data_IF_694010632048
#
_entry.id   IF_694010632048
#
_cell.length_a   1.000
_cell.length_b   1.000
_cell.length_c   1.000
_cell.angle_alpha   90.00
_cell.angle_beta   90.00
_cell.angle_gamma   90.00
#
_symmetry.space_group_name_H-M   'P 1'
#
loop_
_entity.id
_entity.type
_entity.pdbx_description
1 polymer ?
#
# COMPACT_ATOMS: atom_id res chain seq x y z
N UNK A 1 -4.64 0.97 22.76
CA UNK A 1 -4.26 1.41 21.28
C UNK A 1 -4.94 2.31 20.23
N UNK A 2 -4.46 2.85 19.83
CA UNK A 2 -4.60 4.33 18.90
C UNK A 2 -6.18 4.03 18.14
N UNK A 3 -6.33 4.12 17.86
CA UNK A 3 -7.65 3.51 16.94
C UNK A 3 -8.35 5.02 16.15
N UNK A 4 -9.11 4.81 15.10
CA UNK A 4 -9.75 5.90 14.43
C UNK A 4 -11.07 5.59 14.41
N UNK A 5 -12.01 6.41 14.22
CA UNK A 5 -13.11 5.94 14.17
C UNK A 5 -13.33 6.03 12.62
N UNK A 6 -13.33 6.72 11.74
CA UNK A 6 -13.19 7.12 10.76
C UNK A 6 -12.75 6.53 9.62
N UNK A 7 -11.22 5.58 10.14
CA UNK A 7 -10.90 4.75 9.46
C UNK A 7 -11.45 3.34 9.45
N UNK A 8 -12.51 3.09 10.75
CA UNK A 8 -12.98 2.05 10.87
C UNK A 8 -14.88 2.19 10.16
N UNK A 9 -15.58 3.38 10.06
CA UNK A 9 -16.14 3.46 9.01
C UNK A 9 -15.96 3.42 7.79
N UNK A 10 -14.58 3.22 6.72
CA UNK A 10 -13.98 3.51 5.95
C UNK A 10 -13.46 1.75 5.87
N UNK A 11 -13.07 1.09 6.59
CA UNK A 11 -12.66 -0.31 6.44
C UNK A 11 -12.97 -1.03 7.52
N UNK A 12 -14.58 -2.00 7.38
CA UNK A 12 -15.13 -2.36 8.47
C UNK A 12 -14.37 -3.43 8.85
N UNK A 13 -13.15 -4.05 8.71
CA UNK A 13 -12.83 -5.78 8.84
C UNK A 13 -11.94 -4.46 10.15
N UNK A 14 -11.11 -3.04 9.65
CA UNK A 14 -11.16 -2.43 11.10
C UNK A 14 -11.16 -3.12 12.91
N UNK A 15 -12.64 -2.60 12.33
CA UNK A 15 -13.40 -2.76 14.02
C UNK A 15 -12.73 -4.30 14.49
N UNK A 16 -12.76 -5.04 13.63
CA UNK A 16 -12.31 -6.59 14.51
C UNK A 16 -10.86 -6.78 14.31
N UNK A 17 -9.86 -5.93 13.71
CA UNK A 17 -8.63 -6.35 13.77
C UNK A 17 -8.09 -5.37 15.21
N UNK A 18 -6.99 -5.67 15.33
CA UNK A 18 -5.71 -5.01 16.35
C UNK A 18 -4.76 -4.06 15.40
N UNK A 19 -5.18 -3.19 14.42
CA UNK A 19 -4.64 -2.04 13.92
C UNK A 19 -4.38 -1.21 14.96
N UNK A 20 -2.92 -0.37 14.61
CA UNK A 20 -2.81 0.68 15.17
C UNK A 20 -2.54 2.29 14.47
N UNK A 21 -2.55 3.24 14.69
CA UNK A 21 -2.55 4.52 14.06
C UNK A 21 -1.15 4.76 14.01
N UNK A 22 -0.43 5.33 13.56
CA UNK A 22 1.34 5.63 13.56
C UNK A 22 1.57 6.74 13.19
N UNK A 23 0.27 7.75 12.53
CA UNK A 23 1.01 9.12 12.65
C UNK A 23 -0.45 9.91 12.71
N UNK A 24 -0.16 11.33 12.17
CA UNK A 24 -1.19 12.29 11.87
C UNK A 24 -2.15 11.97 10.37
N UNK A 25 -3.37 12.51 10.46
CA UNK A 25 -3.51 12.78 9.21
C UNK A 25 -2.76 13.66 8.43
N UNK A 26 -2.47 13.62 7.32
CA UNK A 26 -1.90 14.31 6.37
C UNK A 26 -2.35 13.98 4.79
N UNK A 27 -2.46 15.19 4.09
CA UNK A 27 -2.75 14.81 2.27
C UNK A 27 -1.36 14.61 1.39
N UNK A 28 -0.17 14.96 2.44
CA UNK A 28 0.79 15.27 1.76
C UNK A 28 1.47 13.81 0.81
N UNK A 29 0.81 12.91 1.18
CA UNK A 29 1.30 11.41 0.39
C UNK A 29 0.18 10.34 0.43
N UNK A 30 0.00 9.14 -0.56
CA UNK A 30 -0.23 8.42 -0.45
C UNK A 30 0.36 6.59 -0.18
N UNK A 31 -0.09 6.09 -0.34
CA UNK A 31 -0.21 4.58 0.03
C UNK A 31 0.82 3.90 -0.90
N UNK A 32 0.95 4.30 -1.89
CA UNK A 32 1.91 3.83 -3.24
C UNK A 32 3.12 4.71 -2.63
N UNK A 33 3.46 6.04 -2.55
CA UNK A 33 4.46 6.65 -2.17
C UNK A 33 5.20 6.01 -0.79
N UNK A 34 4.16 5.53 0.14
CA UNK A 34 4.28 5.11 0.98
C UNK A 34 5.09 4.07 1.37
N UNK A 35 4.69 2.80 0.54
CA UNK A 35 4.97 1.31 -0.02
C UNK A 35 6.46 1.60 -0.22
N UNK A 36 6.66 2.81 -0.84
CA UNK A 36 8.19 3.35 -1.41
C UNK A 36 9.08 3.83 -0.69
N UNK A 37 8.51 3.71 0.09
CA UNK A 37 9.67 4.40 1.38
C UNK A 37 9.44 6.13 1.16
N UNK A 38 8.09 6.37 0.94
CA UNK A 38 8.24 7.97 0.84
C UNK A 38 7.17 8.78 1.43
N UNK A 39 7.23 10.05 1.72
CA UNK A 39 6.17 10.45 2.54
C UNK A 39 6.30 12.40 2.20
N UNK A 40 6.70 12.44 1.01
CA UNK A 40 6.53 13.99 0.91
C UNK A 40 6.28 14.18 -0.52
N UNK A 41 5.64 13.10 -1.44
CA UNK A 41 4.78 13.06 -2.34
C UNK A 41 3.79 12.19 -3.03
N UNK A 42 3.28 12.37 -4.01
CA UNK A 42 1.85 11.83 -4.29
C UNK A 42 3.02 10.69 -5.49
N UNK A 43 2.46 9.05 -5.34
CA UNK A 43 2.77 8.32 -6.42
C UNK A 43 2.19 7.81 -7.20
N UNK A 44 2.28 7.96 -8.67
CA UNK A 44 0.63 7.22 -9.06
C UNK A 44 1.36 6.98 -10.52
N UNK A 45 0.81 6.25 -11.24
CA UNK A 45 0.88 6.41 -12.95
C UNK A 45 0.39 7.12 -13.68
N UNK A 46 -0.31 8.10 -13.06
CA UNK A 46 -1.30 8.50 -14.40
C UNK A 46 -1.07 9.95 -14.10
N UNK A 47 -0.07 10.63 -15.86
CA UNK A 47 0.98 11.59 -15.20
C UNK A 47 -0.17 12.73 -15.49
N UNK A 48 -1.39 12.89 -16.43
CA UNK A 48 -2.02 13.70 -17.08
C UNK A 48 -3.43 14.43 -15.65
N UNK A 49 -3.50 13.45 -14.94
CA UNK A 49 -4.35 13.87 -13.56
C UNK A 49 -4.12 15.05 -12.72
N UNK A 50 -2.76 14.60 -12.19
CA UNK A 50 -1.86 15.80 -11.14
C UNK A 50 -0.65 15.46 -11.38
N UNK A 51 0.43 16.04 -10.34
CA UNK A 51 1.45 16.26 -10.11
C UNK A 51 2.24 15.26 -9.50
N UNK A 52 1.39 13.69 -9.76
CA UNK A 52 2.07 12.63 -8.97
C UNK A 52 3.71 12.20 -10.01
N UNK A 53 4.34 11.95 -8.99
CA UNK A 53 5.38 11.22 -9.21
C UNK A 53 5.32 9.48 -10.02
N UNK A 54 6.21 9.33 -10.81
CA UNK A 54 6.31 7.96 -11.53
C UNK A 54 7.52 7.80 -12.23
N UNK A 55 8.55 6.69 -11.98
CA UNK A 55 9.36 6.60 -11.93
C UNK A 55 9.77 6.18 -13.42
N UNK A 56 8.75 5.41 -14.31
CA UNK A 56 8.55 5.36 -15.84
C UNK A 56 7.77 5.45 -16.48
N UNK A 57 8.05 5.40 -18.07
CA UNK A 57 6.80 5.24 -18.57
C UNK A 57 5.71 4.62 -18.94
N UNK A 58 4.88 4.70 -17.40
CA UNK A 58 3.28 3.87 -17.35
C UNK A 58 2.69 4.93 -17.40
N UNK A 59 1.38 4.27 -17.96
CA UNK A 59 0.07 5.49 -17.93
C UNK A 59 -1.09 4.97 -17.05
N UNK A 60 -1.04 3.50 -16.72
CA UNK A 60 -2.38 2.91 -16.11
C UNK A 60 -2.20 2.17 -15.23
N UNK A 61 -3.55 1.69 -14.41
CA UNK A 61 -3.61 1.55 -13.06
C UNK A 61 -3.39 0.18 -12.85
N UNK A 62 -2.59 -0.51 -14.05
CA UNK A 62 -2.75 -1.98 -13.81
C UNK A 62 -1.83 -2.85 -13.33
N UNK A 63 -1.76 -3.78 -12.65
CA UNK A 63 -0.98 -4.37 -11.83
C UNK A 63 0.65 -4.43 -12.23
N UNK A 64 0.50 -4.82 -13.55
CA UNK A 64 1.67 -4.75 -14.97
C UNK A 64 2.60 -3.28 -14.53
N UNK A 65 2.39 -1.81 -14.65
CA UNK A 65 2.64 -0.39 -14.22
C UNK A 65 3.36 -1.09 -12.95
N UNK A 66 2.38 -1.57 -11.91
CA UNK A 66 3.42 -0.98 -10.36
C UNK A 66 4.51 -2.25 -10.26
N UNK A 67 4.20 -3.43 -11.14
CA UNK A 67 5.18 -3.85 -11.18
C UNK A 67 6.89 -3.25 -11.77
N UNK A 68 6.31 -2.78 -13.04
CA UNK A 68 7.57 -2.04 -13.63
C UNK A 68 8.45 -1.08 -12.62
N UNK A 69 6.90 0.06 -12.33
CA UNK A 69 7.83 0.80 -11.65
C UNK A 69 8.00 0.47 -10.32
N UNK A 70 7.77 -0.18 -9.09
CA UNK A 70 8.74 -0.85 -8.11
C UNK A 70 10.01 -1.75 -8.43
N UNK A 71 9.80 -2.48 -9.10
CA UNK A 71 11.24 -2.96 -10.37
C UNK A 71 12.29 -1.64 -10.30
N UNK A 72 12.03 -0.12 -10.42
CA UNK A 72 13.00 0.88 -10.68
C UNK A 72 14.02 1.20 -9.00
N UNK A 73 12.99 0.67 -8.41
CA UNK A 73 13.33 0.99 -6.20
C UNK A 73 13.64 -0.68 -6.50
N UNK A 74 14.37 -1.89 -7.07
CA UNK A 74 15.12 -2.99 -7.28
C UNK A 74 14.39 -3.72 -6.76
N UNK A 75 12.65 -3.41 -6.43
CA UNK A 75 11.79 -5.05 -5.98
C UNK A 75 11.48 -6.14 -7.28
N UNK A 76 11.70 -7.01 -6.23
CA UNK A 76 11.16 -8.11 -8.11
C UNK A 76 10.19 -9.28 -7.42
N UNK A 77 9.52 -9.85 -8.11
CA UNK A 77 8.11 -10.74 -7.42
C UNK A 77 8.67 -11.49 -6.89
N UNK A 78 7.69 -12.08 -5.87
CA UNK A 78 7.93 -13.15 -5.08
C UNK A 78 6.79 -13.48 -4.23
N UNK A 79 7.20 -14.73 -3.92
CA UNK A 79 5.58 -15.91 -3.82
C UNK A 79 4.64 -15.19 -2.82
N UNK A 80 5.27 -15.03 -1.97
CA UNK A 80 4.20 -14.49 -0.19
C UNK A 80 4.97 -13.68 0.44
N UNK A 81 3.94 -12.69 1.20
CA UNK A 81 4.23 -11.89 2.22
C UNK A 81 5.01 -12.29 3.61
N UNK A 82 5.47 -13.39 3.42
CA UNK A 82 6.50 -14.21 4.67
C UNK A 82 7.43 -13.40 5.31
N UNK A 83 8.14 -13.18 6.50
CA UNK A 83 9.10 -12.60 6.58
C UNK A 83 9.91 -13.17 6.32
N UNK A 84 11.06 -12.45 5.22
CA UNK A 84 12.33 -12.93 5.10
C UNK A 84 13.33 -12.23 4.98
N UNK A 85 14.47 -12.49 6.18
CA UNK A 85 15.46 -12.52 6.86
C UNK A 85 16.51 -11.09 5.68
N UNK A 86 16.94 -9.75 5.80
CA UNK A 86 17.47 -9.25 4.72
C UNK A 86 16.44 -8.71 3.75
N UNK A 87 15.16 -8.77 3.44
CA UNK A 87 14.67 -8.17 2.53
C UNK A 87 13.27 -7.46 2.88
N UNK A 88 13.04 -6.30 2.44
CA UNK A 88 11.55 -5.79 2.75
C UNK A 88 11.01 -6.97 1.85
N UNK A 89 9.38 -6.51 2.13
CA UNK A 89 8.11 -6.51 0.95
C UNK A 89 6.83 -5.65 0.84
N UNK A 90 6.74 -5.61 -0.12
CA UNK A 90 5.57 -4.84 -0.91
C UNK A 90 4.38 -5.74 -0.88
N UNK A 91 3.07 -5.31 -0.62
CA UNK A 91 1.90 -6.17 -1.30
C UNK A 91 0.96 -5.08 -2.39
N UNK A 92 0.58 -5.80 -3.32
CA UNK A 92 0.22 -4.90 -4.39
C UNK A 92 -1.75 -5.48 -4.23
N UNK A 93 -2.51 -4.57 -4.02
CA UNK A 93 -3.68 -5.12 -3.78
C UNK A 93 -4.68 -4.39 -4.94
N UNK A 94 -5.49 -5.14 -5.97
CA UNK A 94 -6.46 -5.02 -6.94
C UNK A 94 -7.83 -5.09 -6.44
N UNK A 95 -8.52 -4.27 -7.48
CA UNK A 95 -9.65 -4.22 -7.00
C UNK A 95 -10.66 -5.18 -8.23
N UNK A 96 -11.93 -5.22 -8.09
CA UNK A 96 -12.76 -5.66 -8.55
C UNK A 96 -12.71 -5.62 -10.71
N UNK A 97 -12.40 -4.29 -10.68
CA UNK A 97 -12.06 -3.84 -12.17
C UNK A 97 -10.83 -4.70 -12.73
N UNK A 98 -10.13 -4.77 -11.46
CA UNK A 98 -8.58 -4.99 -11.96
C UNK A 98 -7.27 -4.24 -12.05
N UNK A 99 -7.79 -3.15 -11.57
CA UNK A 99 -6.84 -2.17 -11.40
C UNK A 99 -6.73 -1.99 -9.83
N UNK A 100 -5.49 -1.39 -9.53
CA UNK A 100 -4.39 -1.09 -8.43
C UNK A 100 -4.99 -0.40 -7.73
N UNK A 101 -5.55 -0.62 -6.72
CA UNK A 101 -6.04 0.47 -5.37
C UNK A 101 -5.34 1.08 -4.09
N UNK A 102 -4.28 -0.25 -3.89
CA UNK A 102 -3.34 0.36 -2.91
C UNK A 102 -2.18 -0.59 -2.78
N UNK A 103 -1.13 -0.24 -1.83
CA UNK A 103 -0.16 -1.33 -1.69
C UNK A 103 -0.14 -0.50 0.14
N UNK A 104 1.19 -1.90 0.56
CA UNK A 104 1.45 -1.73 1.65
C UNK A 104 3.10 -2.61 1.79
N UNK A 105 3.74 -2.06 2.65
CA UNK A 105 5.05 -2.29 3.33
C UNK A 105 4.73 -3.19 4.45
N UNK A 106 5.87 -4.57 4.72
CA UNK A 106 6.00 -4.93 5.28
C UNK A 106 6.94 -4.75 6.36
N UNK A 107 6.75 -4.22 7.83
CA UNK A 107 7.51 -4.04 8.88
C UNK A 107 8.29 -5.42 9.50
N UNK A 108 9.76 -5.24 9.90
CA UNK A 108 10.55 -6.39 10.30
C UNK A 108 9.34 -7.52 11.23
N UNK A 109 8.66 -6.66 12.27
CA UNK A 109 7.43 -7.42 12.84
C UNK A 109 6.73 -8.35 12.22
N UNK A 110 6.73 -8.68 11.22
CA UNK A 110 5.68 -9.18 10.03
C UNK A 110 4.10 -8.57 9.71
N UNK A 111 4.03 -7.55 10.96
CA UNK A 111 2.93 -6.76 10.46
C UNK A 111 3.70 -5.99 9.23
N UNK A 112 1.75 -5.25 8.58
CA UNK A 112 2.12 -4.38 7.69
C UNK A 112 1.85 -2.99 8.08
N UNK A 113 2.52 -1.78 6.95
CA UNK A 113 2.13 -0.77 7.29
C UNK A 113 1.80 0.18 5.84
N UNK A 114 0.74 0.95 6.30
CA UNK A 114 -0.24 1.19 4.78
C UNK A 114 -0.68 2.44 5.37
N UNK A 115 -0.05 3.77 4.46
CA UNK A 115 -0.81 5.04 4.12
C UNK A 115 -2.86 4.79 3.74
N UNK A 116 -3.85 5.21 4.46
CA UNK A 116 -5.25 5.10 4.36
C UNK A 116 -5.53 6.28 3.51
N UNK A 117 -5.35 6.14 2.51
CA UNK A 117 -5.64 7.52 1.54
C UNK A 117 -5.64 8.90 2.06
N UNK A 118 -6.55 9.78 2.55
CA UNK A 118 -5.87 11.30 2.86
C UNK A 118 -5.93 11.01 4.58
N UNK A 119 -6.11 10.05 4.87
CA UNK A 119 -6.36 9.78 6.73
C UNK A 119 -4.56 9.41 6.87
N UNK A 120 -5.25 8.92 8.25
CA UNK A 120 -3.70 8.50 8.73
C UNK A 120 -2.57 7.68 8.32
N UNK A 121 -1.71 6.97 9.11
CA UNK A 121 -0.95 5.46 8.64
C UNK A 121 -1.43 4.27 9.75
N UNK A 122 -1.32 3.26 9.29
CA UNK A 122 -1.38 2.72 10.35
C UNK A 122 -0.36 1.59 10.21
N UNK A 123 -0.64 0.38 11.48
CA UNK A 123 -0.25 -0.85 11.36
C UNK A 123 -0.98 -1.87 11.47
N UNK A 124 -0.93 -2.82 10.48
CA UNK A 124 -1.87 -3.85 10.19
C UNK A 124 -1.48 -5.34 10.09
N UNK A 125 -2.61 -6.33 9.72
CA UNK A 125 -2.82 -7.69 9.09
C UNK A 125 -3.01 -6.99 7.66
N UNK A 126 -2.76 -7.95 6.54
CA UNK A 126 -2.90 -7.64 4.93
C UNK A 126 -4.31 -8.09 4.56
N UNK A 127 -5.38 -8.69 5.57
CA UNK A 127 -6.55 -8.59 5.25
C UNK A 127 -7.49 -7.86 6.04
N UNK A 128 -7.05 -6.96 6.35
CA UNK A 128 -7.59 -5.70 7.83
C UNK A 128 -7.76 -4.54 6.80
N UNK A 129 -7.02 -4.51 5.64
CA UNK A 129 -7.84 -3.77 4.07
C UNK A 129 -8.18 -4.10 3.31
N UNK A 130 -8.49 -5.99 2.97
CA UNK A 130 -9.20 -6.04 2.05
C UNK A 130 -10.89 -5.37 2.16
N UNK A 131 -11.34 -5.55 1.22
CA UNK A 131 -12.63 -5.42 0.76
C UNK A 131 -13.11 -5.19 -0.83
N UNK A 132 -14.12 -4.89 -0.91
CA UNK A 132 -15.29 -4.66 -2.21
C UNK A 132 -16.15 -3.43 -1.78
N UNK A 133 -17.26 -3.00 -3.04
CA UNK A 133 -17.68 -1.86 -2.92
C UNK A 133 -17.80 -0.74 -2.10
N UNK A 134 -16.66 0.09 -2.10
CA UNK A 134 -16.27 0.84 -1.22
C UNK A 134 -16.07 0.92 0.16
N UNK A 135 -15.45 -0.24 0.47
CA UNK A 135 -15.27 -0.66 2.18
C UNK A 135 -14.30 -1.27 2.39
N UNK A 136 -13.32 -0.68 1.38
CA UNK A 136 -11.80 -1.42 1.13
C UNK A 136 -10.56 -0.96 -0.15
N UNK A 137 -9.83 -1.90 0.10
CA UNK A 137 -8.91 -1.84 -1.26
C UNK A 137 -8.42 -2.90 -2.06
N UNK A 138 -9.87 -3.76 -2.61
CA UNK A 138 -9.75 -4.69 -3.33
C UNK A 138 -9.23 -6.05 -2.57
N UNK A 139 -8.41 -6.79 -3.06
CA UNK A 139 -7.61 -8.07 -2.21
C UNK A 139 -6.29 -7.95 -2.57
N UNK A 140 -5.50 -8.50 -1.69
CA UNK A 140 -4.05 -8.82 -2.08
C UNK A 140 -3.86 -9.65 -3.27
N UNK A 141 -2.88 -9.37 -4.67
CA UNK A 141 -3.05 -9.69 -5.77
C UNK A 141 -1.53 -10.64 -5.72
N UNK A 142 -0.27 -9.63 -5.28
CA UNK A 142 0.78 -9.76 -5.70
C UNK A 142 1.71 -9.03 -4.72
N UNK A 143 3.20 -10.13 -4.45
CA UNK A 143 3.92 -9.46 -3.95
C UNK A 143 5.31 -9.00 -4.30
N UNK A 144 6.09 -8.19 -3.79
CA UNK A 144 7.36 -7.77 -4.36
C UNK A 144 7.96 -8.23 -3.21
N UNK A 145 9.97 -8.01 -3.34
CA UNK A 145 10.77 -7.94 -2.19
C UNK A 145 11.48 -7.70 -2.83
N UNK A 146 12.61 -6.53 -2.07
CA UNK A 146 14.11 -5.97 -2.28
C UNK A 146 15.15 -6.30 -1.27
N UNK A 147 15.84 -6.21 -1.05
CA UNK A 147 17.29 -6.20 -0.45
C UNK A 147 16.59 -5.07 0.83
N UNK A 148 16.84 -5.17 2.29
CA UNK A 148 16.33 -3.99 2.84
C UNK A 148 18.03 -3.19 2.90
N UNK A 149 17.50 -2.01 3.10
CA UNK A 149 19.36 -0.84 2.75
C UNK A 149 19.60 -0.47 4.51
#
# INVERSE_FOLDING_TARGET
>A
MNKSIKLELTFQSLKKSNYCVTSKITPVYNCIAWAAGENDRWWWPIPYEAPYYWPESGKDELLEDFISGFGTLGYISCENGDIEEGYEKVAIYVDEDGEVSHMARQLDTGLWTSKCGRLEDIQHNLEDLEGGDGYGYGKVSHFMKRKKR
#
